data_IF_038164593258
#
_entry.id   IF_038164593258
#
_cell.length_a   1.000
_cell.length_b   1.000
_cell.length_c   1.000
_cell.angle_alpha   90.00
_cell.angle_beta   90.00
_cell.angle_gamma   90.00
#
_symmetry.space_group_name_H-M   'P 1'
#
loop_
_entity.id
_entity.type
_entity.pdbx_description
1 polymer ?
#
# COMPACT_ATOMS: atom_id res chain seq x y z
N UNK A 1 21.15 -14.02 -8.43
CA UNK A 1 20.31 -12.92 -9.11
C UNK A 1 18.50 -12.17 -9.24
N UNK A 2 18.00 -13.54 -9.87
CA UNK A 2 16.68 -13.18 -9.98
C UNK A 2 15.97 -12.52 -8.44
N UNK A 3 16.04 -13.45 -7.11
CA UNK A 3 15.65 -12.66 -5.90
C UNK A 3 15.80 -11.70 -5.20
N UNK A 4 17.32 -11.38 -5.46
CA UNK A 4 17.86 -9.93 -5.37
C UNK A 4 17.41 -8.96 -6.44
N UNK A 5 16.90 -9.40 -7.67
CA UNK A 5 16.72 -8.05 -8.15
C UNK A 5 14.82 -7.42 -7.76
N UNK A 6 14.02 -9.04 -7.38
CA UNK A 6 12.78 -8.76 -6.84
C UNK A 6 12.80 -8.02 -5.54
N UNK A 7 13.56 -8.14 -4.55
CA UNK A 7 13.73 -7.78 -3.77
C UNK A 7 14.18 -5.99 -3.75
N UNK A 8 15.08 -5.71 -4.65
CA UNK A 8 15.25 -4.32 -4.85
C UNK A 8 14.19 -3.76 -5.03
N UNK A 9 13.09 -4.54 -6.30
CA UNK A 9 11.68 -3.81 -6.80
C UNK A 9 11.15 -3.49 -5.78
N UNK A 10 11.26 -4.51 -4.72
CA UNK A 10 10.46 -4.04 -3.66
C UNK A 10 10.39 -3.02 -2.71
N UNK A 11 11.75 -2.74 -2.53
CA UNK A 11 12.24 -1.82 -1.74
C UNK A 11 12.19 -0.18 -2.57
N UNK A 12 12.04 -0.35 -3.86
CA UNK A 12 11.99 0.92 -4.56
C UNK A 12 9.97 1.04 -4.47
N UNK A 13 9.43 -0.09 -4.53
CA UNK A 13 7.76 -0.15 -3.86
C UNK A 13 7.44 1.12 -2.76
N UNK A 14 8.22 -0.03 -1.84
CA UNK A 14 7.57 0.70 -0.54
C UNK A 14 8.54 2.25 -0.81
N UNK A 15 9.50 2.28 -1.17
CA UNK A 15 10.21 3.87 -1.00
C UNK A 15 9.33 5.17 -1.92
N UNK A 16 8.50 4.23 -3.29
CA UNK A 16 7.57 5.01 -3.86
C UNK A 16 6.00 5.49 -3.34
N UNK A 17 5.84 4.49 -2.09
CA UNK A 17 4.50 4.87 -1.73
C UNK A 17 4.63 5.88 -0.26
N UNK A 18 6.13 5.80 0.36
CA UNK A 18 6.70 6.78 0.91
C UNK A 18 6.74 7.73 0.54
N UNK A 19 7.18 8.40 -0.55
CA UNK A 19 7.58 9.98 -1.14
C UNK A 19 5.93 10.10 -1.77
N UNK A 20 4.80 9.03 -1.85
CA UNK A 20 3.59 9.39 -1.46
C UNK A 20 2.69 9.91 -0.11
N UNK A 21 3.24 9.53 0.96
CA UNK A 21 3.31 9.90 2.24
C UNK A 21 3.79 11.07 2.49
N UNK A 22 4.72 11.43 1.86
CA UNK A 22 5.68 12.75 1.93
C UNK A 22 4.91 13.92 1.06
N UNK A 23 3.96 13.82 -0.08
CA UNK A 23 3.49 14.66 -0.42
C UNK A 23 2.27 15.12 0.19
N UNK A 24 1.45 14.30 0.62
CA UNK A 24 0.55 13.98 1.12
C UNK A 24 0.11 14.81 2.99
N UNK A 25 1.63 14.57 3.66
CA UNK A 25 1.78 15.21 4.58
C UNK A 25 2.35 16.61 4.32
N UNK A 26 2.93 16.80 3.40
CA UNK A 26 3.28 17.79 3.15
C UNK A 26 2.26 19.02 2.88
N UNK A 27 1.23 18.65 2.60
CA UNK A 27 -0.37 19.47 2.14
C UNK A 27 -1.13 19.96 2.89
N UNK A 28 -1.91 20.83 3.42
CA UNK A 28 -2.80 20.99 4.01
C UNK A 28 -4.05 20.69 3.68
N UNK A 29 -4.83 20.72 2.58
CA UNK A 29 -6.10 20.22 1.52
C UNK A 29 -5.59 18.77 0.96
N UNK A 30 -6.46 17.84 2.09
CA UNK A 30 -6.65 16.47 2.03
C UNK A 30 -6.67 15.98 0.33
N UNK A 31 -7.51 17.02 -0.46
CA UNK A 31 -8.06 16.18 -1.92
C UNK A 31 -7.32 16.46 -2.35
N UNK A 32 -6.07 17.50 -2.19
CA UNK A 32 -4.82 17.97 -3.53
C UNK A 32 -3.68 16.85 -2.58
N UNK A 33 -3.55 16.34 -1.36
CA UNK A 33 -2.22 15.58 -1.19
C UNK A 33 -3.22 14.11 -1.15
N UNK A 34 -3.96 13.86 -1.55
CA UNK A 34 -4.90 12.20 -1.89
C UNK A 34 -4.65 12.56 -2.98
N UNK A 35 -4.86 13.37 -4.30
CA UNK A 35 -4.56 13.27 -5.55
C UNK A 35 -2.75 12.94 -5.77
N UNK A 36 -2.59 13.99 -5.21
CA UNK A 36 -1.10 14.04 -4.94
C UNK A 36 0.12 12.27 -5.02
N UNK A 37 -0.73 12.18 -3.54
CA UNK A 37 -0.43 10.42 -3.12
C UNK A 37 0.08 9.12 -3.95
N UNK A 38 -1.39 10.02 -5.42
CA UNK A 38 -1.69 8.50 -6.03
C UNK A 38 -0.18 8.31 -7.31
N UNK A 39 0.53 9.38 -7.43
CA UNK A 39 1.76 9.22 -7.53
C UNK A 39 2.72 7.93 -7.10
N UNK A 40 2.65 7.77 -6.36
CA UNK A 40 2.98 6.28 -5.56
C UNK A 40 3.06 5.31 -6.41
N UNK A 41 1.16 4.75 -6.77
CA UNK A 41 1.26 3.59 -6.86
C UNK A 41 0.93 4.01 -8.29
N UNK A 42 0.99 5.01 -8.75
CA UNK A 42 1.37 5.33 -10.31
C UNK A 42 2.80 4.82 -10.89
N UNK A 43 3.49 5.38 -10.00
CA UNK A 43 5.00 5.31 -10.55
C UNK A 43 5.38 3.67 -9.72
N UNK A 44 5.21 2.94 -9.23
CA UNK A 44 4.64 1.36 -8.71
C UNK A 44 4.32 0.24 -9.85
N UNK A 45 3.27 0.82 -10.86
CA UNK A 45 2.32 0.67 -11.81
C UNK A 45 3.32 0.87 -12.94
N UNK A 46 3.76 1.75 -13.32
CA UNK A 46 4.40 1.62 -14.44
C UNK A 46 5.78 1.89 -14.51
N UNK A 47 6.67 1.52 -13.55
CA UNK A 47 7.84 0.86 -12.73
C UNK A 47 7.80 -0.41 -13.13
N UNK A 48 6.62 -1.56 -12.70
CA UNK A 48 6.50 -2.51 -12.43
C UNK A 48 7.58 -2.98 -11.19
N UNK A 49 7.37 -2.00 -10.30
CA UNK A 49 7.71 -2.22 -8.89
C UNK A 49 6.80 -3.42 -8.28
N UNK A 50 7.58 -4.26 -7.27
CA UNK A 50 7.07 -5.09 -6.45
C UNK A 50 6.56 -4.66 -5.29
N UNK A 51 4.99 -4.26 -5.11
CA UNK A 51 3.98 -3.90 -4.08
C UNK A 51 3.63 -5.27 -3.48
N UNK A 52 3.62 -5.18 -2.29
CA UNK A 52 3.05 -6.30 -1.26
C UNK A 52 1.39 -5.93 -1.61
N UNK A 53 0.84 -4.95 -1.59
CA UNK A 53 -0.54 -4.95 -1.40
C UNK A 53 -1.48 -4.97 -2.85
N UNK A 54 -0.34 -4.55 -3.84
CA UNK A 54 -1.13 -5.29 -5.40
C UNK A 54 -0.50 -6.73 -5.62
N UNK A 55 0.57 -7.39 -4.98
CA UNK A 55 0.56 -8.67 -5.47
C UNK A 55 -0.27 -9.58 -4.72
N UNK A 56 -0.38 -9.51 -3.58
CA UNK A 56 -1.01 -10.41 -2.71
C UNK A 56 -2.17 -10.93 -2.95
N UNK A 57 -3.24 -10.19 -3.29
CA UNK A 57 -4.28 -10.88 -4.50
C UNK A 57 -4.37 -11.56 -5.10
N UNK A 58 -3.42 -11.84 -5.66
CA UNK A 58 -3.11 -13.06 -6.77
C UNK A 58 -2.62 -14.59 -5.87
N UNK A 59 -2.31 -14.58 -4.89
CA UNK A 59 -1.88 -15.33 -3.98
C UNK A 59 -2.50 -17.14 -4.24
N UNK A 60 -4.17 -16.75 -4.09
CA UNK A 60 -4.80 -18.04 -4.94
C UNK A 60 -4.70 -18.33 -6.89
N UNK A 61 -4.04 -17.25 -7.39
CA UNK A 61 -3.88 -17.70 -8.42
C UNK A 61 -2.72 -17.80 -8.86
N UNK A 62 -1.71 -18.59 -7.69
CA UNK A 62 -0.32 -18.54 -7.88
C UNK A 62 -0.18 -20.31 -7.13
N UNK A 63 0.61 -20.99 -6.76
CA UNK A 63 1.06 -21.66 -6.43
C UNK A 63 1.99 -21.14 -4.43
N UNK A 64 0.58 -21.20 -4.06
CA UNK A 64 0.21 -20.76 -2.57
C UNK A 64 1.97 -20.85 -1.83
N UNK A 65 2.64 -22.40 -2.00
CA UNK A 65 3.73 -22.94 -1.45
C UNK A 65 4.85 -21.69 -1.38
N UNK A 66 5.06 -21.72 -3.16
CA UNK A 66 6.06 -20.63 -3.13
C UNK A 66 5.81 -19.08 -3.64
N UNK A 67 4.78 -18.52 -3.81
CA UNK A 67 3.97 -17.20 -4.04
C UNK A 67 3.80 -16.60 -2.19
N UNK A 68 3.45 -17.09 -1.28
CA UNK A 68 3.39 -16.63 -0.31
C UNK A 68 4.90 -15.99 0.99
N UNK A 69 5.92 -17.26 0.53
CA UNK A 69 7.14 -17.28 1.05
C UNK A 69 7.86 -15.41 0.06
N UNK A 70 7.46 -15.41 -1.16
CA UNK A 70 7.69 -14.31 -2.30
C UNK A 70 7.29 -13.38 -1.69
N UNK A 71 5.56 -13.07 -1.76
CA UNK A 71 4.99 -11.89 -1.17
C UNK A 71 5.53 -11.36 0.22
N UNK A 72 5.90 -12.49 1.17
CA UNK A 72 6.36 -11.93 2.57
C UNK A 72 7.94 -10.82 2.12
N UNK A 73 8.70 -11.54 1.21
CA UNK A 73 9.88 -10.87 0.73
C UNK A 73 9.64 -9.44 0.36
N UNK A 74 8.47 -9.47 -0.59
CA UNK A 74 8.20 -7.95 -0.77
C UNK A 74 7.77 -7.41 -0.20
N UNK A 75 6.89 -7.99 1.02
CA UNK A 75 6.67 -6.90 2.26
C UNK A 75 7.92 -6.48 2.70
N UNK A 76 8.77 -7.25 3.17
CA UNK A 76 9.94 -6.79 4.14
C UNK A 76 10.76 -5.71 2.83
N UNK A 77 10.68 -5.81 1.76
CA UNK A 77 11.60 -4.98 0.68
C UNK A 77 10.86 -3.80 1.31
N UNK A 78 9.38 -3.77 1.08
CA UNK A 78 8.97 -2.61 1.12
C UNK A 78 8.76 -1.66 2.37
N UNK A 79 9.06 -2.70 3.48
CA UNK A 79 9.09 -2.18 4.76
C UNK A 79 10.65 -1.13 4.79
N UNK A 80 11.49 -1.62 3.92
CA UNK A 80 12.82 -1.25 4.20
C UNK A 80 13.31 -0.19 3.46
N UNK A 81 12.21 -0.22 2.03
CA UNK A 81 12.10 1.16 1.33
C UNK A 81 11.42 2.32 1.82
N UNK A 82 10.25 2.29 2.85
CA UNK A 82 9.74 3.05 3.60
C UNK A 82 10.64 4.03 4.91
N UNK A 83 11.35 2.93 4.90
CA UNK A 83 12.23 3.03 6.40
C UNK A 83 13.55 4.06 6.00
N UNK A 84 14.25 3.45 4.39
CA UNK A 84 14.81 4.55 4.04
C UNK A 84 14.41 5.99 3.80
N UNK A 85 13.37 6.00 3.08
CA UNK A 85 12.55 7.66 3.06
C UNK A 85 12.47 8.24 4.07
N UNK A 86 11.53 7.68 5.07
CA UNK A 86 11.67 8.42 6.08
C UNK A 86 12.88 8.58 7.10
N UNK A 87 13.76 8.29 6.74
CA UNK A 87 15.40 8.65 7.86
C UNK A 87 15.84 9.83 6.70
N UNK A 88 15.72 9.53 5.45
CA UNK A 88 16.35 10.60 4.31
C UNK A 88 15.61 12.14 4.49
N UNK A 89 14.46 11.69 4.86
CA UNK A 89 13.20 12.67 4.91
C UNK A 89 13.39 13.70 6.44
N UNK A 90 13.75 12.38 7.51
CA UNK A 90 14.42 13.23 8.95
C UNK A 90 15.52 14.38 8.53
N UNK A 91 16.41 14.34 7.38
CA UNK A 91 17.11 14.72 7.43
C UNK A 91 16.99 16.18 6.45
N UNK A 92 16.22 16.07 6.14
CA UNK A 92 15.43 18.02 5.08
C UNK A 92 14.80 18.69 6.29
N UNK A 93 14.97 20.12 5.75
CA UNK A 93 13.97 21.36 6.19
C UNK A 93 12.33 20.83 6.30
N UNK A 94 11.78 20.09 5.67
CA UNK A 94 10.26 19.29 5.71
C UNK A 94 10.23 18.66 7.04
N UNK A 95 11.00 18.07 7.38
CA UNK A 95 11.12 16.74 8.78
C UNK A 95 10.02 17.56 10.34
N UNK A 96 10.11 18.29 10.50
CA UNK A 96 9.42 18.85 11.82
C UNK A 96 8.04 18.95 11.24
N UNK A 97 7.28 19.49 10.20
CA UNK A 97 5.98 19.63 9.95
C UNK A 97 5.00 17.98 9.88
N UNK A 98 6.41 16.98 8.97
CA UNK A 98 5.97 15.67 8.34
C UNK A 98 6.14 14.39 9.64
N UNK A 99 6.90 14.94 10.68
CA UNK A 99 6.82 13.88 11.68
C UNK A 99 5.27 14.42 12.50
N UNK A 100 5.16 15.76 13.00
CA UNK A 100 3.97 15.97 13.91
C UNK A 100 2.67 15.37 13.32
N UNK A 101 2.45 15.97 11.87
CA UNK A 101 1.48 14.81 10.90
C UNK A 101 1.57 13.65 11.52
N UNK A 102 2.84 12.89 10.94
CA UNK A 102 2.82 11.09 11.66
C UNK A 102 2.20 10.69 12.56
N UNK A 103 3.16 11.21 13.69
CA UNK A 103 2.83 11.07 14.93
C UNK A 103 1.15 11.20 15.59
N UNK A 104 0.12 12.15 14.99
CA UNK A 104 -1.19 12.05 14.92
C UNK A 104 -1.65 11.29 14.34
N UNK A 105 -1.28 10.68 12.96
CA UNK A 105 -1.94 9.59 12.41
C UNK A 105 -1.94 8.20 13.17
N UNK A 106 -0.06 8.24 13.48
CA UNK A 106 0.14 6.95 14.00
C UNK A 106 -0.59 6.84 15.35
N UNK A 107 -0.87 7.96 16.38
CA UNK A 107 -1.57 7.69 17.88
C UNK A 107 -3.25 7.81 17.31
N UNK A 108 -3.99 8.14 16.03
CA UNK A 108 -4.93 7.66 16.12
C UNK A 108 -5.27 6.11 15.80
N UNK A 109 -4.39 5.34 14.86
CA UNK A 109 -4.38 3.88 14.53
C UNK A 109 -4.06 2.99 16.08
N UNK A 110 -3.05 3.61 16.56
CA UNK A 110 -3.06 3.40 18.06
C UNK A 110 -4.23 3.13 18.86
N UNK A 111 -5.13 3.87 18.87
CA UNK A 111 -6.00 4.08 19.69
C UNK A 111 -7.20 3.48 19.40
N UNK A 112 -6.98 3.04 18.16
CA UNK A 112 -8.59 2.44 17.65
C UNK A 112 -8.27 0.54 18.05
N UNK A 113 -9.60 0.42 17.63
CA UNK A 113 -9.89 -1.06 17.97
C UNK A 113 -9.44 -1.71 16.62
N UNK A 114 -8.94 -2.94 17.13
CA UNK A 114 -7.75 -3.86 15.98
C UNK A 114 -8.95 -4.65 14.68
N UNK A 115 -10.83 -4.85 15.71
CA UNK A 115 -11.61 -4.94 14.19
C UNK A 115 -11.87 -3.74 13.40
N UNK A 116 -11.61 -2.42 13.73
CA UNK A 116 -11.88 -1.17 12.48
C UNK A 116 -10.70 -1.40 11.91
N UNK A 117 -9.27 -1.37 12.64
CA UNK A 117 -8.13 -1.27 11.38
C UNK A 117 -8.00 -2.19 10.54
N UNK A 118 -9.05 -3.68 10.67
CA UNK A 118 -9.03 -4.87 10.25
C UNK A 118 -9.98 -4.68 8.88
N UNK A 119 -10.84 -3.90 9.28
CA UNK A 119 -11.94 -3.58 8.45
C UNK A 119 -11.44 -2.63 7.07
N UNK A 120 -10.74 -1.25 7.70
CA UNK A 120 -10.31 -0.58 6.96
C UNK A 120 -9.50 -1.06 5.98
N UNK A 121 -8.21 -2.25 6.86
CA UNK A 121 -7.57 -2.84 5.59
C UNK A 121 -8.13 -3.51 4.47
N UNK A 122 -9.09 -4.17 4.69
CA UNK A 122 -9.98 -4.54 4.00
C UNK A 122 -10.14 -3.67 2.93
N UNK A 123 -10.76 -2.80 2.93
CA UNK A 123 -11.39 -1.94 2.19
C UNK A 123 -10.57 -1.15 1.22
N UNK A 124 -9.23 -0.69 1.74
CA UNK A 124 -7.97 -0.45 1.26
C UNK A 124 -7.63 -1.34 0.48
N UNK A 125 -7.14 -2.46 0.47
CA UNK A 125 -6.83 -3.34 -0.59
C UNK A 125 -8.11 -3.44 -1.64
N UNK A 126 -8.97 -3.81 -1.58
CA UNK A 126 -9.86 -3.83 -2.97
C UNK A 126 -9.54 -2.37 -3.58
N UNK A 127 -9.50 -1.46 -2.52
CA UNK A 127 -9.23 -0.02 -4.10
C UNK A 127 -7.50 -0.43 -4.51
N UNK A 128 -7.00 -0.66 -3.87
CA UNK A 128 -5.53 -0.61 -4.39
C UNK A 128 -5.43 -2.38 -5.59
N UNK A 129 -6.18 -2.85 -5.73
CA UNK A 129 -6.22 -4.15 -6.43
C UNK A 129 -7.33 -4.01 -7.71
N UNK A 130 -8.14 -3.00 -7.72
CA UNK A 130 -9.00 -2.33 -8.32
C UNK A 130 -7.93 -1.43 -9.75
N UNK A 131 -7.05 -0.40 -8.58
CA UNK A 131 -5.84 0.57 -9.45
C UNK A 131 -5.42 -0.20 -9.98
N UNK A 132 -4.97 -1.22 -9.71
CA UNK A 132 -3.95 -2.58 -10.43
C UNK A 132 -4.52 -2.78 -11.36
N UNK A 133 -5.79 -3.54 -11.22
CA UNK A 133 -6.49 -4.32 -12.08
C UNK A 133 -7.22 -3.09 -13.44
N UNK A 134 -7.10 -1.76 -13.11
CA UNK A 134 -7.63 -1.16 -14.36
C UNK A 134 -6.15 -0.68 -14.84
N UNK A 135 -5.16 -0.63 -14.25
CA UNK A 135 -3.78 -0.89 -15.20
C UNK A 135 -3.38 -1.73 -15.86
N UNK A 136 -3.64 -3.36 -15.81
CA UNK A 136 -3.49 -3.73 -16.45
C UNK A 136 -4.27 -4.32 -17.47
N UNK A 137 -5.82 -4.27 -16.85
CA UNK A 137 -7.18 -4.86 -18.12
C UNK A 137 -7.94 -3.63 -18.75
N UNK A 138 -7.41 -2.36 -18.19
CA UNK A 138 -8.64 -1.60 -19.13
C UNK A 138 -7.39 -1.09 -20.55
N UNK A 139 -8.70 -1.34 -21.48
CA UNK A 139 -7.85 -1.13 -23.16
C UNK A 139 -7.34 0.33 -23.30
N UNK A 140 -8.07 1.42 -22.67
CA UNK A 140 -7.69 2.96 -22.28
C UNK A 140 -6.48 2.89 -21.79
N UNK A 141 -5.52 3.88 -22.44
CA UNK A 141 -4.26 4.47 -21.19
C UNK A 141 -4.74 5.47 -20.61
N UNK A 142 -5.84 6.33 -20.78
CA UNK A 142 -6.36 7.65 -20.02
C UNK A 142 -6.89 6.91 -19.19
N UNK A 143 -7.66 5.35 -19.52
CA UNK A 143 -8.29 4.70 -18.31
C UNK A 143 -8.06 4.35 -17.19
N UNK A 144 -6.36 3.42 -17.50
CA UNK A 144 -5.57 2.91 -16.55
C UNK A 144 -5.23 3.90 -15.48
N UNK A 145 -4.64 5.11 -15.98
CA UNK A 145 -4.17 6.25 -14.83
C UNK A 145 -5.76 6.82 -13.92
N UNK A 146 -6.45 7.42 -14.59
CA UNK A 146 -7.52 7.86 -13.94
C UNK A 146 -8.06 6.46 -13.01
N UNK A 147 -7.78 5.08 -13.28
CA UNK A 147 -8.33 3.78 -12.14
C UNK A 147 -7.20 4.05 -10.87
N UNK A 148 -5.89 4.35 -11.53
CA UNK A 148 -5.19 4.58 -10.47
C UNK A 148 -5.47 5.75 -9.33
N UNK A 149 -5.52 6.88 -9.77
CA UNK A 149 -5.72 8.10 -9.67
C UNK A 149 -7.05 8.04 -8.64
N UNK A 150 -8.53 7.80 -9.26
CA UNK A 150 -9.38 7.73 -8.15
C UNK A 150 -9.86 6.67 -7.22
N UNK A 151 -8.68 5.25 -7.38
CA UNK A 151 -8.90 4.67 -6.60
C UNK A 151 -8.13 4.69 -5.40
N UNK A 152 -7.04 5.42 -5.26
CA UNK A 152 -5.94 5.92 -4.77
C UNK A 152 -6.74 7.68 -3.52
N UNK A 153 -7.46 8.09 -4.06
CA UNK A 153 -7.76 9.21 -3.82
C UNK A 153 -9.09 8.76 -2.87
N UNK A 154 -9.90 7.60 -3.32
CA UNK A 154 -10.91 7.50 -2.67
C UNK A 154 -10.50 6.72 -1.05
N UNK A 155 -9.34 5.77 -1.42
CA UNK A 155 -9.28 5.59 0.09
C UNK A 155 -8.62 6.20 0.86
N UNK A 156 -7.39 6.65 0.60
CA UNK A 156 -6.98 7.90 1.56
C UNK A 156 -8.46 8.98 1.72
N UNK A 157 -8.72 9.48 1.27
CA UNK A 157 -10.07 10.16 1.42
C UNK A 157 -11.19 9.82 2.54
N UNK A 158 -11.39 8.04 2.22
CA UNK A 158 -12.29 7.76 3.53
C UNK A 158 -11.56 6.77 4.51
N UNK A 159 -10.18 7.37 4.40
CA UNK A 159 -9.32 6.71 6.15
C UNK A 159 -9.11 5.56 6.32
N UNK A 160 -9.26 4.98 4.95
CA UNK A 160 -8.56 3.62 4.67
C UNK A 160 -7.00 3.01 5.10
N UNK A 161 -6.50 1.90 5.55
CA UNK A 161 -5.66 1.73 6.58
C UNK A 161 -5.01 0.63 5.35
N UNK A 162 -3.57 1.39 4.95
CA UNK A 162 -2.80 0.81 4.24
C UNK A 162 -1.36 -0.02 4.66
N UNK A 163 -1.21 -0.90 5.14
CA UNK A 163 0.07 -1.48 5.78
C UNK A 163 1.28 -0.96 5.22
N UNK A 164 1.78 -0.76 4.07
CA UNK A 164 2.98 -0.36 3.18
C UNK A 164 3.08 1.42 3.59
N UNK A 165 2.11 1.69 3.44
CA UNK A 165 2.18 3.60 4.21
C UNK A 165 2.01 4.01 5.03
N UNK A 166 1.58 2.94 6.63
CA UNK A 166 1.38 2.73 7.91
C UNK A 166 3.36 2.80 8.23
N UNK A 167 3.91 1.90 7.24
CA UNK A 167 5.23 1.59 7.62
C UNK A 167 6.02 2.95 7.78
N UNK A 168 5.82 3.74 6.86
CA UNK A 168 6.25 5.49 6.49
C UNK A 168 5.98 5.98 7.79
N UNK A 169 5.04 6.44 7.89
CA UNK A 169 4.12 7.08 9.08
C UNK A 169 4.70 6.35 10.70
N UNK A 170 4.81 4.83 10.57
CA UNK A 170 4.91 4.37 11.83
C UNK A 170 6.90 4.97 11.95
N UNK A 171 7.61 4.60 10.72
CA UNK A 171 9.31 5.33 10.86
C UNK A 171 9.42 6.31 11.10
N UNK A 172 8.51 6.88 10.53
CA UNK A 172 8.71 8.67 10.61
C UNK A 172 8.06 9.41 11.78
N UNK A 173 7.95 8.40 12.85
CA UNK A 173 6.88 9.46 13.88
C UNK A 173 7.79 8.71 15.13
N UNK A 174 9.00 7.32 14.27
CA UNK A 174 9.41 6.89 15.30
C UNK A 174 8.68 5.83 16.33
N UNK A 175 7.69 5.12 16.11
CA UNK A 175 6.82 4.81 17.02
C UNK A 175 7.13 3.58 17.12
N UNK A 176 7.46 2.90 16.96
CA UNK A 176 7.39 1.00 16.92
C UNK A 176 7.29 0.29 18.31
N UNK A 177 6.29 0.40 18.91
CA UNK A 177 5.74 -0.42 19.85
C UNK A 177 4.85 -1.67 19.39
N UNK A 178 4.69 -2.67 20.51
CA UNK A 178 3.84 -3.26 20.86
C UNK A 178 2.54 -3.09 19.85
N UNK A 179 2.14 -2.18 20.30
CA UNK A 179 0.84 -1.39 19.86
C UNK A 179 0.59 -1.42 18.45
N UNK A 180 1.32 -0.49 18.14
CA UNK A 180 2.03 -0.49 16.40
C UNK A 180 2.18 -1.51 15.45
N UNK A 181 3.02 -2.63 16.06
CA UNK A 181 3.35 -3.53 15.47
C UNK A 181 2.14 -4.27 15.34
N UNK A 182 1.15 -4.69 16.56
CA UNK A 182 -0.30 -5.46 16.25
C UNK A 182 -1.03 -4.56 15.22
N UNK A 183 -1.30 -3.38 15.49
CA UNK A 183 -2.29 -2.65 14.36
C UNK A 183 -1.38 -2.92 12.99
N UNK A 184 -0.50 -2.97 12.98
CA UNK A 184 0.58 -3.09 11.69
C UNK A 184 -0.24 -4.63 10.89
N UNK A 185 0.35 -5.38 11.82
CA UNK A 185 -0.19 -6.91 11.26
C UNK A 185 -1.52 -6.89 11.30
N UNK A 186 -2.65 -6.66 12.51
CA UNK A 186 -4.05 -6.86 11.72
C UNK A 186 -4.26 -5.95 10.72
N UNK A 187 -3.86 -4.44 10.16
CA UNK A 187 -4.09 -3.79 8.99
C UNK A 187 -3.66 -4.66 7.61
N UNK A 188 -2.46 -4.85 7.78
CA UNK A 188 -1.67 -5.91 6.85
C UNK A 188 -2.09 -7.53 6.62
N UNK A 189 -3.44 -8.17 7.37
CA UNK A 189 -4.17 -8.95 7.46
C UNK A 189 -5.76 -8.88 6.77
N UNK A 190 -6.11 -7.28 6.79
CA UNK A 190 -7.19 -7.11 6.33
C UNK A 190 -6.54 -6.95 5.15
N UNK A 191 -5.48 -6.37 4.73
CA UNK A 191 -5.17 -5.96 3.34
C UNK A 191 -5.08 -7.44 2.56
N UNK A 192 -4.51 -8.26 3.36
CA UNK A 192 -4.45 -9.84 2.40
C UNK A 192 -5.79 -9.74 1.54
N UNK A 193 -6.72 -9.74 2.72
CA UNK A 193 -8.03 -10.32 2.70
C UNK A 193 -8.97 -9.25 1.49
N UNK A 194 -8.68 -8.00 1.62
CA UNK A 194 -9.10 -7.03 0.82
C UNK A 194 -8.65 -7.53 -0.72
N UNK A 195 -7.29 -8.24 -0.64
CA UNK A 195 -6.40 -7.90 -2.16
C UNK A 195 -7.18 -9.29 -2.84
N UNK A 196 -7.56 -10.26 -2.32
CA UNK A 196 -7.77 -11.45 -2.81
C UNK A 196 -8.96 -11.35 -3.40
N UNK A 197 -9.94 -10.84 -3.07
CA UNK A 197 -10.90 -10.79 -3.53
C UNK A 197 -11.54 -10.55 -5.23
N UNK A 198 -11.01 -9.60 -5.40
CA UNK A 198 -11.17 -9.39 -6.86
C UNK A 198 -10.70 -9.87 -7.72
N UNK A 199 -9.18 -10.82 -7.83
CA UNK A 199 -8.49 -11.69 -8.88
C UNK A 199 -9.53 -13.52 -8.54
N UNK A 200 -9.95 -13.61 -7.23
CA UNK A 200 -10.04 -14.85 -6.71
C UNK A 200 -11.83 -14.44 -7.50
N UNK A 201 -12.74 -13.83 -7.54
CA UNK A 201 -14.35 -13.72 -7.59
C UNK A 201 -14.15 -13.85 -9.72
N UNK A 202 -13.30 -12.82 -9.90
CA UNK A 202 -12.79 -13.17 -11.60
C UNK A 202 -12.65 -14.67 -11.64
N UNK A 203 -11.70 -15.24 -11.16
CA UNK A 203 -11.04 -16.40 -11.49
C UNK A 203 -12.40 -17.61 -11.16
N UNK A 204 -13.24 -17.39 -10.36
CA UNK A 204 -14.34 -18.43 -10.05
C UNK A 204 -15.66 -18.50 -11.68
N UNK A 205 -15.48 -16.77 -12.02
CA UNK A 205 -16.60 -16.19 -12.44
C UNK A 205 -16.29 -17.21 -14.39
N UNK A 206 -15.05 -16.71 -14.40
CA UNK A 206 -14.67 -17.70 -15.59
C UNK A 206 -14.39 -18.89 -15.51
N UNK A 207 -14.39 -20.18 -15.01
CA UNK A 207 -14.66 -21.07 -14.48
C UNK A 207 -16.28 -21.76 -14.55
N UNK A 208 -16.78 -20.72 -14.28
CA UNK A 208 -18.44 -21.19 -14.08
C UNK A 208 -18.62 -21.09 -15.69
N UNK A 209 -18.34 -19.78 -16.93
CA UNK A 209 -18.59 -19.87 -17.85
C UNK A 209 -17.69 -20.66 -18.89
N UNK A 210 -16.76 -21.76 -18.63
CA UNK A 210 -16.00 -22.52 -19.25
C UNK A 210 -17.29 -24.09 -18.92
N UNK A 211 -17.77 -24.22 -18.13
CA UNK A 211 -18.92 -25.45 -18.00
C UNK A 211 -19.58 -25.43 -18.45
#
# INVERSE_FOLDING_TARGET
MKKLADFLYAIMAGAFIAMGGVVFLSLDNKIVGAFMFSLGLFAVCTLKYNLFTGKVGYLFCNDVKTYLPWCLMVWVGNLVGSIIVAELVRLTRVAPGIIEKSTKLVQVKADDTLISLFVLGIFCNIMVVHAVDQYLNNPHEIGKYLGIVMSIMVFILCGFEHCIADMFYIQMARMWNSQTIIALIVITLGNVLGGILIPTMRKINTKLKSE
#
